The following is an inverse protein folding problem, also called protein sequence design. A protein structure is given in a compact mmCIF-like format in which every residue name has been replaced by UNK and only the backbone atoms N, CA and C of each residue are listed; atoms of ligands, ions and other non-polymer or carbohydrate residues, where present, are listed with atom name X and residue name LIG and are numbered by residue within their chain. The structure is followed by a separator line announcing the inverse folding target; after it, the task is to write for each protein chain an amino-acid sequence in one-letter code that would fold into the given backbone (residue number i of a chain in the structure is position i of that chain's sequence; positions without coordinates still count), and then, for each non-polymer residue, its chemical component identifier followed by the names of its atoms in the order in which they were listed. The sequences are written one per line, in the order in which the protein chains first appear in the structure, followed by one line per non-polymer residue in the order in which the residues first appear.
data_IF_386952716224
#
_entry.id   IF_386952716224
#
_cell.length_a   1.000
_cell.length_b   1.000
_cell.length_c   1.000
_cell.angle_alpha   90.00
_cell.angle_beta   90.00
_cell.angle_gamma   90.00
#
_symmetry.space_group_name_H-M   'P 1'
#
loop_
_entity.id
_entity.type
_entity.pdbx_description
1 polymer ?
#
# COMPACT_ATOMS: atom_id res chain seq x y z
N UNK A 1 -0.85 15.02 -26.32
CA UNK A 1 -1.56 14.29 -25.99
C UNK A 1 -2.15 13.23 -25.04
N UNK A 2 -3.31 13.75 -24.59
CA UNK A 2 -3.78 12.06 -23.09
C UNK A 2 -4.51 11.26 -23.75
N UNK A 3 -4.61 9.97 -23.65
CA UNK A 3 -5.28 8.97 -23.46
C UNK A 3 -5.88 8.39 -22.75
N UNK A 4 -7.28 8.71 -22.60
CA UNK A 4 -8.32 8.37 -21.14
C UNK A 4 -8.85 7.52 -21.10
N UNK A 5 -8.45 6.55 -20.28
CA UNK A 5 -9.48 5.18 -20.43
C UNK A 5 -10.96 5.15 -19.42
N UNK A 6 -12.21 5.21 -19.25
CA UNK A 6 -12.96 4.95 -18.59
C UNK A 6 -12.96 4.41 -17.26
N UNK A 7 -12.04 3.33 -17.17
CA UNK A 7 -11.90 2.06 -16.14
C UNK A 7 -10.81 1.38 -16.49
N UNK A 8 -9.86 0.82 -15.56
CA UNK A 8 -9.09 0.30 -15.68
C UNK A 8 -9.23 -1.28 -15.97
N UNK A 9 -8.90 -1.76 -17.18
CA UNK A 9 -8.57 -3.07 -18.17
C UNK A 9 -7.05 -3.58 -18.25
N UNK A 10 -6.86 -4.22 -17.58
CA UNK A 10 -5.13 -4.93 -17.77
C UNK A 10 -4.72 -5.02 -19.68
N UNK A 11 -5.76 -5.32 -19.92
CA UNK A 11 -5.23 -5.95 -21.50
C UNK A 11 -5.94 -4.97 -22.05
N UNK A 12 -6.67 -3.92 -22.09
CA UNK A 12 -6.92 -2.94 -23.05
C UNK A 12 -6.31 -1.83 -23.01
N UNK A 13 -5.61 -1.55 -21.27
CA UNK A 13 -4.25 -0.94 -21.38
C UNK A 13 -3.07 -1.38 -22.18
N UNK A 14 -2.78 -2.17 -22.02
CA UNK A 14 -1.60 -3.10 -23.03
C UNK A 14 -2.30 -2.26 -24.44
N UNK A 15 -3.19 -2.88 -25.12
CA UNK A 15 -3.93 -2.36 -26.67
C UNK A 15 -3.46 -1.29 -26.86
N UNK A 16 -4.34 0.00 -25.54
CA UNK A 16 -3.67 1.19 -26.06
C UNK A 16 -2.28 1.77 -26.30
N UNK A 17 -1.49 1.14 -25.08
CA UNK A 17 -0.06 1.31 -25.08
C UNK A 17 0.18 0.92 -26.38
N UNK A 18 -0.04 0.16 -27.34
CA UNK A 18 0.18 -0.30 -28.39
C UNK A 18 0.07 0.62 -28.99
N UNK A 19 -1.57 0.68 -29.43
CA UNK A 19 -2.06 1.50 -30.64
C UNK A 19 -2.01 3.33 -30.50
N UNK A 20 -1.53 4.01 -29.29
CA UNK A 20 -1.18 5.22 -29.43
C UNK A 20 -0.07 6.07 -29.34
N UNK A 21 0.90 4.62 -28.97
CA UNK A 21 2.49 4.59 -29.08
C UNK A 21 2.42 5.61 -27.57
N UNK A 22 1.79 4.94 -26.57
CA UNK A 22 2.26 5.81 -25.36
C UNK A 22 3.63 5.75 -24.27
N UNK A 23 4.46 7.18 -24.44
CA UNK A 23 5.23 7.22 -24.05
C UNK A 23 5.47 7.21 -22.26
N UNK A 24 4.58 7.91 -21.68
CA UNK A 24 4.13 8.13 -20.19
C UNK A 24 2.80 8.19 -19.88
N UNK A 25 2.69 7.10 -18.82
CA UNK A 25 1.98 6.60 -17.70
C UNK A 25 2.06 6.88 -15.99
N UNK A 26 0.76 7.17 -15.77
CA UNK A 26 0.48 7.19 -14.25
C UNK A 26 -0.23 6.20 -14.26
N UNK A 27 0.14 5.25 -13.06
CA UNK A 27 -0.57 3.59 -12.41
C UNK A 27 -0.31 3.32 -10.91
N UNK A 28 -1.14 2.61 -9.98
CA UNK A 28 -1.16 2.33 -9.05
C UNK A 28 -0.78 1.09 -8.68
N UNK A 29 -0.53 0.05 -7.94
CA UNK A 29 0.19 -0.90 -7.61
C UNK A 29 -0.93 -2.22 -7.67
N UNK A 30 -2.24 -1.66 -7.59
CA UNK A 30 -2.56 -2.87 -7.73
C UNK A 30 -3.34 -2.78 -10.04
N UNK A 31 -3.08 -1.95 -10.36
CA UNK A 31 -2.85 -2.17 -12.10
C UNK A 31 -2.13 -3.13 -12.39
N UNK A 32 -0.27 -3.24 -11.50
CA UNK A 32 0.49 -3.50 -11.73
C UNK A 32 0.42 -5.04 -11.73
N UNK A 33 -0.57 -5.46 -10.80
CA UNK A 33 -0.58 -6.91 -10.02
C UNK A 33 -1.74 -7.65 -11.20
N UNK A 34 -2.76 -6.45 -11.62
CA UNK A 34 -3.56 -6.85 -12.34
C UNK A 34 -2.82 -7.57 -13.80
N UNK A 35 -1.84 -6.37 -14.39
CA UNK A 35 -1.23 -6.68 -15.70
C UNK A 35 -0.33 -7.89 -15.46
N UNK A 36 0.39 -7.62 -14.43
CA UNK A 36 1.24 -9.33 -14.41
C UNK A 36 0.50 -10.46 -14.17
N UNK A 37 -0.67 -10.69 -13.65
CA UNK A 37 -1.92 -11.64 -13.35
C UNK A 37 -2.37 -12.37 -14.95
N UNK A 38 -1.97 -11.67 -16.13
CA UNK A 38 -2.10 -12.00 -17.69
C UNK A 38 -1.68 -12.66 -17.61
N UNK A 39 -2.25 -13.53 -18.50
CA UNK A 39 -1.77 -14.90 -19.09
C UNK A 39 0.04 -14.39 -20.04
N UNK A 40 0.52 -15.06 -19.91
CA UNK A 40 1.80 -15.02 -20.84
C UNK A 40 1.90 -14.66 -22.30
N UNK A 41 0.77 -15.10 -22.88
CA UNK A 41 0.69 -15.17 -24.16
C UNK A 41 0.11 -14.08 -24.33
N UNK A 42 -1.35 -13.80 -23.63
CA UNK A 42 -1.88 -12.35 -23.53
C UNK A 42 -0.36 -11.13 -23.50
N UNK A 43 0.08 -10.60 -22.33
CA UNK A 43 1.75 -10.28 -22.12
C UNK A 43 2.33 -10.12 -23.16
N UNK A 44 2.62 -10.49 -23.91
CA UNK A 44 3.70 -10.94 -25.16
C UNK A 44 2.81 -10.60 -26.46
N UNK A 45 1.68 -10.47 -26.88
CA UNK A 45 0.70 -10.14 -27.86
C UNK A 45 0.90 -8.49 -28.01
N UNK A 46 1.43 -7.93 -26.91
CA UNK A 46 0.77 -6.37 -27.12
C UNK A 46 2.44 -5.39 -27.36
N UNK A 47 3.16 -5.11 -27.98
CA UNK A 47 4.19 -3.94 -28.33
C UNK A 47 4.27 -2.26 -27.20
N UNK A 48 4.89 -2.75 -26.29
CA UNK A 48 5.26 -2.02 -25.09
C UNK A 48 6.38 -0.88 -25.62
N UNK A 49 6.73 -1.58 -26.34
CA UNK A 49 7.96 -0.63 -26.79
C UNK A 49 8.37 0.86 -26.36
N UNK A 50 6.95 1.48 -26.92
CA UNK A 50 6.83 2.91 -26.54
C UNK A 50 6.85 3.52 -25.27
N UNK A 51 6.94 2.75 -24.26
CA UNK A 51 7.16 3.27 -22.96
C UNK A 51 8.25 4.11 -22.70
N UNK A 52 8.37 5.24 -22.38
CA UNK A 52 9.75 5.43 -21.25
C UNK A 52 9.80 5.51 -19.86
N UNK A 53 8.39 6.11 -19.51
CA UNK A 53 7.80 6.27 -18.36
C UNK A 53 6.87 5.39 -17.79
N UNK A 54 6.80 4.69 -16.61
CA UNK A 54 5.81 4.26 -15.43
C UNK A 54 5.93 5.06 -14.20
N UNK A 55 4.99 6.06 -14.05
CA UNK A 55 4.64 6.21 -12.65
C UNK A 55 4.00 5.08 -12.08
N UNK A 56 4.08 4.98 -10.30
CA UNK A 56 3.53 4.49 -9.72
C UNK A 56 3.05 5.35 -8.17
N UNK A 57 2.20 5.28 -7.43
CA UNK A 57 1.81 6.13 -6.36
C UNK A 57 0.82 5.50 -5.91
N UNK A 58 0.07 6.29 -4.58
CA UNK A 58 -0.41 5.98 -4.18
C UNK A 58 -1.11 5.10 -2.96
N UNK A 59 -0.60 3.63 -3.06
CA UNK A 59 0.01 3.06 -2.28
C UNK A 59 0.86 1.74 -2.46
N UNK A 60 1.56 1.24 -1.70
CA UNK A 60 2.66 0.73 -1.06
C UNK A 60 2.45 -0.49 -2.44
N UNK A 61 3.67 -0.65 -3.01
CA UNK A 61 4.18 -1.84 -4.25
C UNK A 61 5.21 -2.69 -3.41
N UNK A 62 4.49 -4.05 -3.32
CA UNK A 62 5.28 -5.66 -2.82
C UNK A 62 6.27 -4.94 -3.78
N UNK A 63 7.30 -6.13 -3.31
CA UNK A 63 8.85 -6.00 -4.05
C UNK A 63 8.85 -6.99 -5.11
N UNK A 64 7.93 -8.16 -5.00
CA UNK A 64 7.95 -9.51 -6.27
C UNK A 64 7.06 -8.67 -6.97
N UNK A 65 6.16 -7.57 -7.32
CA UNK A 65 5.42 -6.60 -8.09
C UNK A 65 6.09 -6.01 -8.98
N UNK A 66 6.62 -4.84 -8.04
CA UNK A 66 7.75 -4.03 -9.15
C UNK A 66 8.95 -4.98 -9.61
N UNK A 67 9.19 -6.03 -9.10
CA UNK A 67 10.70 -6.38 -9.72
C UNK A 67 10.12 -6.96 -11.06
N UNK A 68 8.88 -7.74 -10.72
CA UNK A 68 7.98 -8.55 -12.39
C UNK A 68 7.17 -7.28 -13.14
N UNK A 69 7.34 -5.87 -12.50
CA UNK A 69 7.24 -4.98 -13.85
C UNK A 69 8.65 -4.20 -14.24
N UNK A 70 9.72 -4.50 -13.60
CA UNK A 70 11.03 -3.85 -14.18
C UNK A 70 11.36 -4.94 -14.99
N UNK A 71 11.07 -6.18 -14.84
CA UNK A 71 11.68 -7.09 -15.36
C UNK A 71 10.66 -7.36 -16.91
N UNK A 72 9.41 -6.58 -16.76
CA UNK A 72 9.03 -6.85 -18.13
C UNK A 72 8.87 -5.68 -19.29
N UNK A 73 8.69 -4.19 -18.27
CA UNK A 73 8.70 -3.15 -18.85
C UNK A 73 10.09 -2.56 -18.82
N UNK A 74 11.75 -2.95 -18.27
CA UNK A 74 12.84 -2.29 -18.40
C UNK A 74 12.69 -1.67 -17.24
N UNK A 75 13.77 -1.28 -16.64
CA UNK A 75 13.47 -0.08 -15.54
C UNK A 75 13.27 1.54 -15.78
N UNK A 76 12.15 1.79 -16.07
CA UNK A 76 11.39 2.40 -17.01
C UNK A 76 10.08 3.08 -16.00
N UNK A 77 10.27 1.64 -14.36
CA UNK A 77 9.19 2.12 -13.41
C UNK A 77 9.79 3.32 -12.07
N UNK A 78 9.00 4.26 -12.18
CA UNK A 78 9.02 5.71 -11.25
C UNK A 78 8.19 5.40 -10.27
N UNK A 79 8.82 5.67 -9.39
CA UNK A 79 7.89 5.59 -7.64
C UNK A 79 7.86 6.92 -7.11
N UNK A 80 6.68 7.99 -7.01
CA UNK A 80 7.04 8.89 -5.21
C UNK A 80 6.15 8.94 -5.10
N UNK A 81 6.10 8.97 -3.60
CA UNK A 81 5.73 9.37 -2.19
C UNK A 81 5.33 10.60 -1.84
N UNK A 82 4.04 11.26 -1.28
CA UNK A 82 3.45 12.38 -1.20
C UNK A 82 2.15 12.49 -0.48
N UNK A 83 1.71 13.52 -0.51
CA UNK A 83 0.32 13.88 0.10
C UNK A 83 -0.01 15.32 -0.56
N UNK A 84 -1.44 15.10 -0.45
CA UNK A 84 -1.92 16.53 -1.02
C UNK A 84 -1.47 17.60 -0.53
N UNK A 85 -1.02 17.64 0.64
CA UNK A 85 -0.55 18.70 1.94
C UNK A 85 0.15 19.45 1.47
N UNK A 86 1.24 18.65 0.72
CA UNK A 86 2.21 19.07 -0.08
C UNK A 86 3.72 19.53 0.75
N UNK A 87 3.76 18.89 1.68
CA UNK A 87 4.81 18.73 3.26
C UNK A 87 5.89 17.93 2.61
N UNK A 88 6.02 16.89 1.63
CA UNK A 88 7.09 16.90 1.11
C UNK A 88 6.97 15.77 -0.14
N UNK A 89 7.74 15.59 -0.83
CA UNK A 89 8.22 14.80 -2.12
C UNK A 89 9.39 14.19 -2.22
N UNK A 90 8.78 12.95 -1.67
CA UNK A 90 9.74 11.49 -2.29
C UNK A 90 9.80 10.48 -3.66
N UNK A 91 11.10 10.70 -4.15
CA UNK A 91 11.03 9.80 -5.48
C UNK A 91 11.65 8.60 -5.45
N UNK A 92 11.77 7.39 -6.09
CA UNK A 92 12.83 6.57 -6.68
C UNK A 92 12.59 6.68 -7.93
N UNK A 93 13.48 6.26 -9.14
CA UNK A 93 13.53 5.56 -10.28
C UNK A 93 14.10 4.01 -9.90
N UNK A 94 13.43 3.09 -11.25
CA UNK A 94 14.19 2.01 -10.75
C UNK A 94 15.68 1.11 -10.57
N UNK A 95 16.46 2.07 -11.04
CA UNK A 95 18.21 1.92 -10.29
C UNK A 95 18.46 2.02 -9.06
N UNK A 96 17.50 3.43 -8.52
CA UNK A 96 17.85 3.28 -6.82
C UNK A 96 16.74 2.35 -6.50
N UNK A 97 15.34 2.01 -6.80
CA UNK A 97 14.93 1.01 -6.24
C UNK A 97 15.34 -0.55 -6.29
N UNK A 98 16.27 -0.94 -7.08
CA UNK A 98 16.55 -2.42 -7.45
C UNK A 98 17.71 -2.22 -6.54
N UNK A 99 18.71 -0.78 -6.00
CA UNK A 99 19.60 -0.89 -4.64
C UNK A 99 19.01 -0.76 -3.35
N UNK A 100 18.15 -0.59 -3.39
CA UNK A 100 17.26 -0.24 -2.28
C UNK A 100 15.70 -1.18 -2.23
N UNK A 101 15.49 -2.26 -2.37
CA UNK A 101 13.88 -2.65 -2.41
C UNK A 101 13.53 -2.78 -1.44
N UNK A 102 11.92 -2.52 -1.54
CA UNK A 102 11.28 -1.66 -0.49
C UNK A 102 10.88 -0.06 -0.33
N UNK A 103 12.18 0.41 -0.83
CA UNK A 103 12.12 1.87 -0.82
C UNK A 103 10.87 2.81 -1.23
N UNK A 104 10.72 3.92 -0.77
CA UNK A 104 9.55 4.70 -1.59
C UNK A 104 10.67 5.65 -2.31
N UNK A 105 11.83 6.05 -2.09
CA UNK A 105 13.01 6.35 -2.10
C UNK A 105 13.39 7.64 -1.29
N UNK A 106 13.93 8.35 -1.84
CA UNK A 106 14.58 9.72 -1.33
C UNK A 106 13.88 10.80 -1.44
N UNK A 107 14.22 11.68 -0.64
CA UNK A 107 12.97 12.94 -0.26
C UNK A 107 13.85 13.59 -0.92
N UNK A 108 13.04 15.09 -2.28
CA UNK A 108 13.35 15.84 -2.98
C UNK A 108 13.86 17.12 -2.31
N UNK A 109 12.25 17.47 -1.38
CA UNK A 109 12.22 19.09 -1.16
C UNK A 109 11.99 19.02 0.35
N UNK A 110 12.11 18.48 1.25
CA UNK A 110 12.09 18.13 2.54
C UNK A 110 13.45 17.53 3.65
N UNK A 111 13.45 17.83 4.47
CA UNK A 111 14.02 16.64 5.43
C UNK A 111 13.18 15.65 6.11
N UNK A 112 13.80 14.43 6.05
CA UNK A 112 13.01 13.70 6.66
C UNK A 112 13.36 13.30 8.22
N UNK A 113 12.45 13.25 8.91
CA UNK A 113 12.49 12.92 10.28
C UNK A 113 11.88 11.77 10.67
N UNK A 114 12.27 10.72 11.29
CA UNK A 114 11.57 9.33 12.16
C UNK A 114 11.71 9.59 13.36
N UNK A 115 10.33 9.72 14.15
CA UNK A 115 10.34 10.02 15.60
C UNK A 115 9.39 8.66 16.38
N UNK A 116 9.66 8.71 17.54
CA UNK A 116 8.78 8.25 18.36
C UNK A 116 7.02 8.89 18.45
N UNK A 117 6.28 8.32 19.66
CA UNK A 117 5.11 8.89 20.40
C UNK A 117 5.72 10.53 20.83
N UNK A 118 6.67 10.29 21.35
CA UNK A 118 7.50 11.45 22.17
C UNK A 118 7.71 12.65 21.35
N UNK A 119 8.14 12.49 20.21
CA UNK A 119 8.64 13.38 19.27
C UNK A 119 10.03 13.20 19.06
N UNK A 120 10.53 12.60 19.80
CA UNK A 120 11.98 12.04 19.74
C UNK A 120 12.37 11.25 18.57
N UNK A 121 13.63 11.87 17.95
CA UNK A 121 14.29 10.94 16.73
C UNK A 121 14.73 10.19 17.07
N UNK A 122 14.40 8.81 16.20
CA UNK A 122 14.69 7.12 16.38
C UNK A 122 16.27 7.01 15.58
N UNK A 123 16.74 5.95 16.34
CA UNK A 123 18.11 5.20 15.18
C UNK A 123 17.67 5.21 14.07
N UNK A 124 18.73 5.14 12.80
CA UNK A 124 18.48 4.79 11.81
C UNK A 124 18.23 3.10 11.91
N UNK A 125 17.27 3.15 10.57
CA UNK A 125 16.23 1.67 10.40
C UNK A 125 15.62 1.11 11.66
N UNK A 126 15.54 1.97 12.65
CA UNK A 126 14.05 2.52 13.46
C UNK A 126 13.07 2.61 12.98
N UNK A 127 11.77 2.31 13.11
CA UNK A 127 10.43 2.34 12.68
C UNK A 127 9.93 3.59 13.62
N UNK A 128 9.34 4.59 12.97
CA UNK A 128 8.60 5.55 13.88
C UNK A 128 7.77 6.63 12.78
N UNK A 129 6.99 7.77 13.48
CA UNK A 129 6.21 8.69 12.36
C UNK A 129 7.04 8.90 11.32
N UNK A 130 6.64 9.42 10.25
CA UNK A 130 7.60 10.05 9.61
C UNK A 130 6.87 11.42 9.30
N UNK A 131 8.27 11.93 9.83
CA UNK A 131 7.65 13.94 9.65
C UNK A 131 8.61 14.23 8.67
N UNK A 132 8.00 15.38 8.27
CA UNK A 132 8.67 16.36 6.92
C UNK A 132 9.08 17.63 7.32
N UNK A 133 10.76 18.39 7.92
CA UNK A 133 10.88 19.66 7.52
C UNK A 133 10.97 20.10 6.90
N UNK A 134 9.89 21.20 5.89
CA UNK A 134 9.55 22.28 5.17
C UNK A 134 9.14 22.88 5.07
N UNK A 135 8.65 24.02 4.20
CA UNK A 135 8.60 25.56 4.72
C UNK A 135 6.60 25.53 4.08
N UNK A 136 6.33 24.00 3.76
CA UNK A 136 4.98 23.60 3.34
C UNK A 136 4.24 24.16 4.54
N UNK A 137 3.25 24.83 4.36
CA UNK A 137 1.96 25.31 5.08
C UNK A 137 0.86 24.65 4.92
N UNK A 138 -0.01 23.62 6.08
CA UNK A 138 -1.29 23.59 5.52
C UNK A 138 -1.91 22.98 6.76
N UNK A 139 -3.67 23.53 6.19
CA UNK A 139 -4.95 23.12 7.55
C UNK A 139 -5.75 22.18 6.74
N UNK A 140 -6.21 20.84 7.44
CA UNK A 140 -7.47 20.64 7.42
C UNK A 140 -8.49 21.29 7.44
N UNK A 141 -9.66 21.50 6.24
CA UNK A 141 -10.63 22.44 6.74
C UNK A 141 -11.79 22.00 7.45
N UNK A 142 -12.04 22.72 8.36
CA UNK A 142 -13.01 22.60 9.56
C UNK A 142 -12.35 21.28 10.76
N UNK A 143 -11.61 20.87 10.76
CA UNK A 143 -10.86 20.06 11.06
C UNK A 143 -9.74 20.17 11.97
N UNK A 144 -9.82 21.56 13.14
CA UNK A 144 -8.21 21.42 14.06
C UNK A 144 -7.94 20.66 14.45
N UNK A 145 -8.62 19.79 15.32
CA UNK A 145 -7.66 18.51 16.01
C UNK A 145 -6.67 17.41 14.96
N UNK A 146 -7.33 17.36 13.65
CA UNK A 146 -6.84 16.74 12.60
C UNK A 146 -5.19 17.49 12.27
N UNK A 147 -5.97 19.03 12.34
CA UNK A 147 -4.63 19.52 11.75
C UNK A 147 -3.60 19.85 12.54
N UNK A 148 -3.92 19.80 14.35
CA UNK A 148 -2.80 19.77 14.98
C UNK A 148 -2.15 18.49 15.29
N UNK A 149 -3.15 17.38 15.37
CA UNK A 149 -2.44 16.08 15.33
C UNK A 149 -1.38 15.46 13.86
N UNK A 150 -1.55 16.68 12.96
CA UNK A 150 -0.20 16.45 11.73
C UNK A 150 0.56 16.96 12.10
N UNK A 151 1.28 17.83 13.38
CA UNK A 151 1.97 18.78 13.47
C UNK A 151 3.28 17.76 14.78
N UNK A 152 4.30 18.15 15.24
CA UNK A 152 5.31 17.52 15.66
C UNK A 152 4.76 17.92 17.01
N UNK A 153 4.83 17.27 17.55
CA UNK A 153 4.88 17.35 19.29
C UNK A 153 5.41 18.13 20.04
N UNK A 154 6.89 18.35 19.73
CA UNK A 154 7.53 19.47 19.90
C UNK A 154 7.88 20.73 19.41
N UNK A 155 6.90 21.18 18.42
CA UNK A 155 6.37 22.58 18.19
C UNK A 155 7.80 22.66 17.39
N UNK A 156 8.53 21.96 16.70
CA UNK A 156 9.55 22.26 15.39
C UNK A 156 9.18 22.88 14.40
N UNK A 157 7.82 22.45 14.17
CA UNK A 157 6.84 23.05 12.69
C UNK A 157 7.32 21.62 12.18
N UNK A 158 8.13 20.69 12.57
CA UNK A 158 7.88 19.40 11.24
C UNK A 158 6.01 18.79 10.73
N UNK A 159 5.87 18.32 9.96
CA UNK A 159 4.89 18.19 9.91
C UNK A 159 4.40 16.14 9.23
N UNK A 160 3.41 15.70 9.15
CA UNK A 160 3.06 14.33 9.34
C UNK A 160 2.60 14.03 8.29
N UNK A 161 2.01 12.94 7.30
CA UNK A 161 0.66 12.27 6.89
C UNK A 161 0.19 11.45 7.93
N UNK A 162 1.08 10.67 9.14
CA UNK A 162 0.78 9.82 9.56
C UNK A 162 0.70 8.31 9.10
N UNK A 163 1.64 8.03 8.21
CA UNK A 163 3.15 6.93 8.17
C UNK A 163 3.91 6.76 8.80
N UNK A 164 4.09 5.63 9.37
CA UNK A 164 4.93 4.95 9.48
C UNK A 164 5.93 4.56 8.58
N UNK A 165 7.15 4.67 9.07
CA UNK A 165 8.57 3.93 8.29
C UNK A 165 9.73 4.17 8.85
N UNK A 166 11.00 4.07 8.41
CA UNK A 166 12.23 4.33 8.66
C UNK A 166 13.35 4.53 8.02
N UNK A 167 14.06 5.35 8.03
CA UNK A 167 15.50 5.49 7.18
C UNK A 167 16.59 4.32 7.16
N UNK A 168 17.22 4.13 5.92
CA UNK A 168 18.21 3.75 5.95
C UNK A 168 19.28 4.84 5.96
N UNK A 169 21.00 3.95 6.04
CA UNK A 169 22.09 4.70 6.39
C UNK A 169 22.12 5.61 4.92
N UNK A 170 21.96 5.14 3.35
CA UNK A 170 21.84 6.06 2.43
C UNK A 170 20.42 6.98 2.63
N UNK A 171 19.52 6.96 3.66
CA UNK A 171 18.50 8.15 4.13
C UNK A 171 17.52 7.96 3.05
N UNK A 172 16.91 6.56 2.18
CA UNK A 172 15.90 5.89 1.47
C UNK A 172 14.95 5.85 2.54
N UNK A 173 13.91 6.12 2.07
CA UNK A 173 12.77 5.62 2.79
C UNK A 173 11.83 4.82 3.05
N UNK A 174 11.61 4.06 3.81
CA UNK A 174 10.73 3.17 3.61
C UNK A 174 9.54 3.03 4.80
N UNK A 175 8.18 2.77 3.86
CA UNK A 175 6.80 3.07 4.38
C UNK A 175 6.35 1.65 5.17
N UNK A 176 6.38 1.42 6.14
CA UNK A 176 5.77 0.01 7.21
C UNK A 176 4.41 0.17 6.79
N UNK A 177 3.72 1.18 7.24
CA UNK A 177 1.86 1.48 7.30
C UNK A 177 1.75 2.53 7.97
N UNK A 178 0.20 2.74 8.01
CA UNK A 178 -0.48 4.03 8.47
C UNK A 178 -0.77 3.44 9.57
N UNK A 179 -0.23 4.34 10.65
CA UNK A 179 -0.45 5.08 12.13
C UNK A 179 -1.76 4.46 12.43
N UNK A 180 -2.99 5.05 11.98
CA UNK A 180 -4.41 4.61 12.29
C UNK A 180 -4.64 3.14 11.49
N UNK A 181 -4.07 2.40 10.83
CA UNK A 181 -4.28 1.32 10.90
C UNK A 181 -3.50 0.09 11.49
N UNK A 182 -2.71 0.37 11.72
CA UNK A 182 -1.75 -0.38 13.37
C UNK A 182 -2.59 -1.02 14.06
N UNK A 183 -2.34 -2.30 13.95
CA UNK A 183 -3.33 -3.41 15.30
C UNK A 183 -2.39 -3.31 16.19
N UNK A 184 -2.92 -3.51 17.41
CA UNK A 184 -2.56 -3.68 18.68
C UNK A 184 -2.83 -4.75 19.09
N UNK A 185 -2.41 -5.86 19.15
CA UNK A 185 -2.85 -7.34 19.45
C UNK A 185 -1.38 -7.71 20.22
N UNK A 186 -2.37 -8.15 21.91
CA UNK A 186 -1.76 -8.48 22.78
C UNK A 186 -0.52 -7.42 23.17
N UNK A 187 -0.61 -6.34 23.10
CA UNK A 187 0.59 -5.74 22.97
C UNK A 187 1.61 -5.47 22.11
N UNK A 188 1.36 -6.14 20.78
CA UNK A 188 2.62 -6.28 20.09
C UNK A 188 1.95 -5.28 18.79
N UNK A 189 2.42 -4.14 18.07
CA UNK A 189 2.18 -3.70 16.90
C UNK A 189 2.45 -4.54 15.33
N UNK A 190 1.34 -4.75 15.05
CA UNK A 190 1.14 -5.54 13.89
C UNK A 190 0.78 -4.26 12.61
N UNK A 191 1.78 -4.49 11.62
CA UNK A 191 1.42 -3.30 10.42
C UNK A 191 0.54 -4.47 9.39
N UNK A 192 -0.60 -4.18 8.99
CA UNK A 192 -1.51 -5.00 7.99
C UNK A 192 -1.00 -4.92 6.84
N UNK A 193 -0.48 -4.02 6.22
CA UNK A 193 0.50 -3.88 4.51
C UNK A 193 1.03 -5.18 4.38
N UNK A 194 2.05 -5.64 5.76
CA UNK A 194 2.60 -6.68 5.74
C UNK A 194 2.14 -7.68 5.41
N UNK A 195 0.98 -8.58 5.67
CA UNK A 195 0.27 -9.50 5.37
C UNK A 195 -0.38 -9.07 3.63
N UNK A 196 -0.88 -7.83 3.56
CA UNK A 196 -1.70 -7.04 2.41
C UNK A 196 -0.51 -7.67 1.41
N UNK A 197 0.43 -7.71 1.77
CA UNK A 197 2.01 -7.36 0.41
C UNK A 197 2.23 -8.90 0.50
N UNK A 198 1.98 -9.74 0.99
CA UNK A 198 1.68 -11.56 0.91
C UNK A 198 0.60 -11.51 -0.26
N UNK A 199 -0.42 -11.51 0.72
CA UNK A 199 -1.57 -12.22 0.01
C UNK A 199 -1.82 -11.63 -1.17
N UNK A 200 -2.24 -10.58 -1.98
CA UNK A 200 -1.98 -9.90 -2.99
C UNK A 200 -1.27 -10.83 -3.96
N UNK A 201 -0.20 -11.13 -3.92
CA UNK A 201 0.62 -11.90 -4.60
C UNK A 201 -0.03 -13.13 -5.02
N UNK A 202 -0.83 -13.92 -3.95
CA UNK A 202 -1.26 -15.29 -4.08
C UNK A 202 -2.39 -15.38 -5.80
N UNK A 203 -1.91 -16.61 -6.68
CA UNK A 203 -2.67 -16.33 -7.95
C UNK A 203 -4.30 -16.45 -7.66
N UNK A 204 -4.91 -16.56 -6.58
CA UNK A 204 -6.48 -16.57 -6.18
C UNK A 204 -6.72 -15.31 -5.63
N UNK A 205 -5.55 -14.63 -5.67
CA UNK A 205 -6.27 -13.24 -4.41
C UNK A 205 -6.63 -12.25 -5.75
N UNK A 206 -7.48 -11.29 -6.07
CA UNK A 206 -7.97 -10.35 -6.89
C UNK A 206 -7.27 -9.22 -6.25
N UNK A 207 -7.77 -8.81 -5.03
CA UNK A 207 -7.48 -7.65 -4.12
C UNK A 207 -8.05 -8.27 -2.30
N UNK A 208 -7.13 -7.12 -2.08
CA UNK A 208 -6.99 -7.81 -0.02
C UNK A 208 -7.05 -6.63 0.71
N UNK A 209 -7.63 -6.22 1.74
CA UNK A 209 -7.67 -5.29 2.71
C UNK A 209 -7.21 -6.29 4.26
N UNK A 210 -6.70 -5.84 4.84
CA UNK A 210 -6.76 -6.27 6.42
C UNK A 210 -6.50 -5.21 7.40
N UNK A 211 -6.94 -5.50 8.35
CA UNK A 211 -7.25 -4.56 9.64
C UNK A 211 -7.53 -5.65 11.01
N UNK A 212 -7.38 -4.30 11.53
CA UNK A 212 -7.84 -5.17 13.25
C UNK A 212 -8.99 -4.93 13.33
N UNK A 213 -9.77 -6.24 14.06
CA UNK A 213 -11.21 -6.52 14.78
C UNK A 213 -10.86 -6.79 16.06
N UNK A 214 -11.46 -6.11 16.94
CA UNK A 214 -12.15 -6.18 18.08
C UNK A 214 -11.93 -8.11 18.62
N UNK A 215 -10.76 -8.05 19.83
CA UNK A 215 -10.46 -9.54 20.24
C UNK A 215 -10.85 -9.16 21.44
N UNK A 216 -11.63 -10.36 22.67
CA UNK A 216 -11.69 -10.25 23.93
C UNK A 216 -10.62 -10.31 24.62
N UNK A 217 -8.91 -11.29 24.42
CA UNK A 217 -8.17 -11.49 25.07
C UNK A 217 -7.16 -10.75 24.20
N UNK A 218 -7.07 -9.80 23.35
CA UNK A 218 -5.52 -9.76 22.57
C UNK A 218 -5.81 -7.84 22.70
N UNK A 219 -7.49 -7.40 22.45
CA UNK A 219 -7.36 -6.03 22.11
C UNK A 219 -8.01 -6.20 20.92
N UNK A 220 -7.27 -6.20 19.74
CA UNK A 220 -7.37 -6.67 18.86
C UNK A 220 -6.60 -7.74 17.83
N UNK A 221 -7.36 -8.48 16.79
CA UNK A 221 -6.72 -9.47 16.22
C UNK A 221 -6.85 -9.43 14.34
N UNK A 222 -5.70 -10.21 14.27
CA UNK A 222 -5.51 -9.68 12.72
C UNK A 222 -7.11 -9.96 11.45
N UNK A 223 -7.25 -9.25 11.07
CA UNK A 223 -8.69 -9.76 9.74
C UNK A 223 -7.99 -9.56 8.53
N UNK A 224 -8.76 -10.22 7.59
CA UNK A 224 -8.80 -9.97 6.03
C UNK A 224 -9.62 -9.81 5.35
N UNK A 225 -10.34 -9.32 4.57
CA UNK A 225 -11.15 -8.82 3.39
C UNK A 225 -10.59 -9.44 2.39
N UNK A 226 -10.40 -10.69 1.38
CA UNK A 226 -10.42 -10.87 0.16
C UNK A 226 -11.18 -10.90 -0.78
N UNK A 227 -11.29 -10.14 -2.30
CA UNK A 227 -11.86 -10.17 -3.62
C UNK A 227 -10.76 -11.14 -3.86
N UNK A 228 -11.31 -12.59 -3.95
CA UNK A 228 -10.82 -14.01 -5.12
C UNK A 228 -10.89 -13.84 -6.49
N UNK A 229 -10.27 -14.16 -6.98
CA UNK A 229 -10.33 -14.26 -8.54
C UNK A 229 -11.91 -15.14 -8.76
N UNK A 230 -12.09 -16.03 -8.27
CA UNK A 230 -13.70 -16.72 -8.33
C UNK A 230 -14.11 -17.03 -6.93
N UNK A 231 -15.11 -16.43 -6.69
CA UNK A 231 -16.00 -16.05 -5.47
C UNK A 231 -16.35 -17.73 -5.27
N UNK A 232 -15.94 -18.45 -3.90
CA UNK A 232 -16.57 -19.47 -2.94
C UNK A 232 -18.09 -19.80 -3.08
N UNK A 233 -18.49 -20.86 -4.03
CA UNK A 233 -20.13 -20.88 -4.22
C UNK A 233 -20.83 -22.00 -3.09
N UNK A 234 -19.38 -22.23 -1.86
CA UNK A 234 -20.37 -23.26 -1.06
C UNK A 234 -18.98 -23.26 0.39
N UNK A 235 -20.00 -23.45 1.59
CA UNK A 235 -19.13 -23.41 2.99
C UNK A 235 -17.98 -24.35 3.05
N UNK A 236 -18.08 -25.13 2.07
CA UNK A 236 -16.67 -26.06 1.96
C UNK A 236 -15.42 -25.18 1.25
N UNK A 237 -15.68 -24.91 0.14
CA UNK A 237 -14.99 -23.72 -0.39
C UNK A 237 -14.40 -23.18 0.13
N UNK A 238 -15.17 -22.10 0.23
CA UNK A 238 -14.62 -21.04 1.73
C UNK A 238 -13.86 -21.21 2.93
N UNK A 239 -14.12 -22.39 3.48
CA UNK A 239 -13.41 -22.46 4.64
C UNK A 239 -11.84 -23.38 3.79
N UNK A 240 -11.80 -23.98 2.68
CA UNK A 240 -10.90 -24.49 1.72
C UNK A 240 -9.92 -23.58 1.40
N UNK A 241 -10.31 -22.10 0.57
CA UNK A 241 -9.45 -21.12 0.96
C UNK A 241 -9.09 -20.31 1.30
N UNK A 242 -10.04 -20.04 3.00
CA UNK A 242 -9.34 -19.20 3.74
C UNK A 242 -8.37 -20.07 4.12
N UNK A 243 -8.19 -21.21 4.51
CA UNK A 243 -7.26 -22.06 5.15
C UNK A 243 -6.33 -21.96 4.00
N UNK A 244 -5.94 -22.11 2.97
CA UNK A 244 -4.98 -21.73 2.43
C UNK A 244 -4.42 -20.32 1.99
N UNK A 245 -4.89 -19.73 2.14
CA UNK A 245 -4.34 -18.00 2.15
C UNK A 245 -4.14 -17.91 3.44
N UNK A 246 -4.15 -18.56 4.45
CA UNK A 246 -3.71 -18.15 5.57
C UNK A 246 -2.17 -19.34 5.95
N UNK A 247 -2.66 -20.32 5.78
CA UNK A 247 -1.16 -20.85 5.28
C UNK A 247 -0.01 -20.46 4.60
N UNK A 248 -0.67 -20.27 3.27
CA UNK A 248 0.60 -19.29 2.35
C UNK A 248 1.17 -17.75 3.41
N UNK A 249 0.30 -16.96 3.78
CA UNK A 249 0.88 -15.76 5.47
C UNK A 249 1.88 -16.91 5.36
N UNK A 250 1.83 -17.73 6.50
CA UNK A 250 2.78 -18.66 7.35
C UNK A 250 3.85 -18.71 6.82
N UNK A 251 3.84 -19.48 5.38
CA UNK A 251 4.75 -19.46 4.93
C UNK A 251 5.65 -18.58 4.50
N UNK A 252 5.39 -16.82 4.89
CA UNK A 252 6.37 -15.88 4.47
C UNK A 252 5.96 -14.96 5.80
N UNK A 253 5.51 -15.27 6.81
CA UNK A 253 5.04 -14.12 7.88
C UNK A 253 5.27 -14.79 9.25
N UNK A 254 5.51 -14.16 10.25
CA UNK A 254 5.61 -14.90 11.53
C UNK A 254 4.36 -14.87 11.82
N UNK A 255 3.24 -15.64 12.86
CA UNK A 255 2.22 -16.34 13.07
C UNK A 255 1.42 -14.98 13.11
N UNK A 256 1.80 -14.17 14.05
CA UNK A 256 0.96 -13.23 14.46
C UNK A 256 0.71 -11.95 13.71
N UNK A 257 1.20 -11.70 12.71
CA UNK A 257 0.81 -11.28 11.46
C UNK A 257 0.12 -11.81 10.50
N UNK A 258 -0.06 -12.68 10.86
CA UNK A 258 -0.96 -13.65 9.65
C UNK A 258 -2.58 -13.55 10.36
N UNK A 259 -3.67 -13.01 8.77
CA UNK A 259 -4.76 -12.97 9.91
C UNK A 259 -5.18 -14.78 10.19
N UNK A 260 -6.13 -14.47 11.08
CA UNK A 260 -6.59 -15.55 12.08
C UNK A 260 -7.96 -15.89 11.45
N UNK A 261 -8.56 -14.76 10.69
CA UNK A 261 -9.55 -15.17 9.73
C UNK A 261 -9.76 -14.23 8.60
N UNK A 262 -10.31 -15.01 7.40
CA UNK A 262 -10.79 -14.68 5.97
C UNK A 262 -11.85 -14.46 5.52
N UNK A 263 -12.69 -13.29 5.25
CA UNK A 263 -13.88 -13.50 4.72
C UNK A 263 -13.81 -13.12 3.11
N UNK A 264 -14.85 -13.11 2.27
CA UNK A 264 -14.40 -12.78 0.90
C UNK A 264 -15.77 -12.02 0.32
N UNK A 265 -15.58 -11.12 -0.35
CA UNK A 265 -16.19 -10.26 -1.28
C UNK A 265 -16.17 -10.52 -2.29
N UNK A 266 -17.25 -10.06 -3.77
CA UNK A 266 -16.97 -10.23 -4.66
C UNK A 266 -16.42 -8.81 -5.20
N UNK A 267 -15.84 -8.04 -4.22
CA UNK A 267 -15.43 -6.35 -4.24
C UNK A 267 -15.42 -5.60 -3.07
N UNK A 268 -13.60 -5.05 -3.23
CA UNK A 268 -13.97 -4.13 -2.19
C UNK A 268 -13.63 -2.99 -2.43
N UNK A 269 -14.15 -2.03 -1.14
CA UNK A 269 -14.77 -0.55 -1.60
C UNK A 269 -13.28 0.18 -1.99
N UNK A 270 -13.80 1.25 -3.06
CA UNK A 270 -12.31 1.91 -4.03
C UNK A 270 -13.00 3.22 -4.29
N UNK A 271 -12.29 4.12 -3.88
CA UNK A 271 -12.50 5.54 -4.81
C UNK A 271 -12.20 5.11 -6.17
N UNK A 272 -12.80 6.13 -7.02
CA UNK A 272 -12.76 6.19 -8.08
C UNK A 272 -11.12 6.55 -9.02
N UNK A 273 -9.76 7.17 -8.09
CA UNK A 273 -8.68 7.12 -8.02
C UNK A 273 -7.78 5.36 -8.04
N UNK A 274 -8.72 4.59 -7.73
CA UNK A 274 -8.28 3.18 -7.22
C UNK A 274 -7.68 2.90 -5.67
N UNK A 275 -7.74 4.03 -4.59
CA UNK A 275 -7.41 3.93 -3.43
C UNK A 275 -8.46 3.10 -2.88
N UNK A 276 -8.03 1.85 -2.16
CA UNK A 276 -9.11 1.08 -0.97
C UNK A 276 -9.59 2.01 0.04
N UNK A 277 -10.64 1.74 0.06
CA UNK A 277 -11.46 2.32 1.42
C UNK A 277 -11.30 1.56 2.47
N UNK A 278 -10.02 1.11 3.01
CA UNK A 278 -9.84 0.53 4.12
C UNK A 278 -10.79 0.71 5.78
N UNK A 279 -11.05 1.97 5.85
CA UNK A 279 -11.93 2.52 7.00
C UNK A 279 -13.13 2.35 6.67
N UNK A 280 -13.95 1.97 5.89
CA UNK A 280 -15.08 1.60 5.91
C UNK A 280 -15.34 0.44 5.85
N UNK A 281 -14.43 -0.64 5.46
CA UNK A 281 -14.63 -2.07 5.95
C UNK A 281 -14.55 -2.27 7.40
N UNK A 282 -13.31 -1.78 7.95
CA UNK A 282 -12.59 -1.66 9.70
C UNK A 282 -14.43 -1.12 9.99
N UNK A 283 -14.58 -0.09 9.81
CA UNK A 283 -15.74 0.13 10.69
C UNK A 283 -16.79 -0.50 10.32
N UNK A 284 -17.62 -0.81 9.58
CA UNK A 284 -18.20 -2.28 9.45
C UNK A 284 -18.26 -3.44 10.36
N UNK A 285 -17.05 -4.32 10.72
CA UNK A 285 -16.37 -5.35 11.54
C UNK A 285 -16.65 -4.55 13.63
N UNK A 286 -15.84 -2.94 13.57
CA UNK A 286 -16.02 -2.73 14.73
C UNK A 286 -17.57 -2.39 15.37
N UNK A 287 -18.59 -2.15 14.19
CA UNK A 287 -19.74 -1.75 14.53
C UNK A 287 -20.93 -3.17 14.69
N UNK A 288 -20.23 -4.29 13.72
CA UNK A 288 -20.77 -5.25 14.30
C UNK A 288 -20.21 -5.90 15.79
N UNK A 289 -19.21 -6.00 16.25
CA UNK A 289 -18.86 -6.04 17.39
C UNK A 289 -19.19 -5.28 18.75
N UNK A 290 -20.02 -4.03 18.46
CA UNK A 290 -21.01 -3.67 19.62
C UNK A 290 -19.68 -2.43 19.81
N UNK A 291 -18.81 -2.15 19.13
CA UNK A 291 -17.52 -0.90 19.90
C UNK A 291 -17.62 -0.02 18.65
N UNK A 292 -18.19 1.02 19.11
CA UNK A 292 -17.74 2.44 18.49
C UNK A 292 -15.99 2.59 18.75
N UNK A 293 -15.11 3.14 16.87
CA UNK A 293 -14.21 3.68 17.19
C UNK A 293 -13.77 4.79 17.73
#
# INVERSE_FOLDING_TARGET
TSVIMDHFDAEEFLAAVEKYKVTHTQTVPTMFVRMLKLPDDVRGRYDVSSLKCVFHAAAPCPVPVKLGMIQWFGPIIHEYYAGSEGNGFVYCNSESWLAHQGTVGQSLNAVIHICDDDGNEVPTGESGTVYFESNAQFEYHNDPEKTKASRDPQGRGWTTLGDIGYLDDDKFLYLTDRKAFMIISGGVNIYPQESENVLITHPLVTDVAVFGIPHEEFGEEVKAVVQPVTMPTSDVERRQLEQQLIAFCKEHLADLKCPRSIDFRPELPRHPTGKLYKRLLKDEYWAQAGRNI
#
